data_IF_894739331940
#
_entry.id   IF_894739331940
#
_cell.length_a   1.000
_cell.length_b   1.000
_cell.length_c   1.000
_cell.angle_alpha   90.00
_cell.angle_beta   90.00
_cell.angle_gamma   90.00
#
_symmetry.space_group_name_H-M   'P 1'
#
loop_
_entity.id
_entity.type
_entity.pdbx_description
1 polymer ?
#
# COMPACT_ATOMS: atom_id res chain seq x y z
N UNK A 1 -10.45 60.29 -36.00
CA UNK A 1 -9.28 60.43 -35.35
C UNK A 1 -8.90 59.70 -33.73
N UNK A 2 -8.08 58.69 -33.63
CA UNK A 2 -7.21 58.74 -32.49
C UNK A 2 -7.93 57.22 -31.55
N UNK A 3 -7.70 55.94 -32.05
CA UNK A 3 -7.18 54.86 -31.67
C UNK A 3 -7.26 54.70 -29.94
N UNK A 4 -8.02 53.50 -29.09
CA UNK A 4 -7.70 53.20 -28.34
C UNK A 4 -8.09 51.62 -28.36
N UNK A 5 -6.58 50.87 -28.83
CA UNK A 5 -6.40 49.55 -28.53
C UNK A 5 -5.99 48.99 -26.86
N UNK A 6 -6.93 48.04 -26.34
CA UNK A 6 -6.27 47.50 -24.95
C UNK A 6 -6.93 46.34 -24.37
N UNK A 7 -6.43 45.07 -24.26
CA UNK A 7 -6.25 43.87 -23.32
C UNK A 7 -7.28 43.00 -23.70
N UNK A 8 -7.53 41.96 -24.10
CA UNK A 8 -7.10 40.74 -23.09
C UNK A 8 -6.88 39.55 -24.28
N UNK A 9 -5.73 38.53 -23.64
CA UNK A 9 -5.28 37.66 -23.44
C UNK A 9 -4.48 37.22 -23.17
N UNK A 10 -4.50 37.13 -21.87
CA UNK A 10 -3.98 36.24 -20.48
C UNK A 10 -3.98 34.86 -20.74
N UNK A 11 -3.83 34.17 -21.45
CA UNK A 11 -3.81 32.45 -21.59
C UNK A 11 -2.57 31.86 -20.58
N UNK A 12 -2.81 32.09 -18.90
CA UNK A 12 -1.55 31.58 -18.74
C UNK A 12 -2.22 30.07 -18.36
N UNK A 13 -1.14 29.12 -19.17
CA UNK A 13 -1.86 27.63 -19.70
C UNK A 13 -1.63 26.73 -18.06
N UNK A 14 -2.93 25.58 -17.74
CA UNK A 14 -3.01 25.29 -16.55
C UNK A 14 -1.77 24.38 -17.04
N UNK A 15 -1.04 23.84 -16.01
CA UNK A 15 -0.03 22.54 -15.83
C UNK A 15 -0.76 22.16 -14.77
N UNK A 16 -0.76 20.98 -15.17
CA UNK A 16 -1.43 19.85 -13.95
C UNK A 16 -0.58 19.76 -13.09
N UNK A 17 -0.58 20.14 -11.64
CA UNK A 17 0.64 19.82 -10.40
C UNK A 17 0.59 17.95 -10.79
N UNK A 18 1.70 17.56 -11.06
CA UNK A 18 2.07 15.95 -10.75
C UNK A 18 2.49 16.42 -9.31
N UNK A 19 1.45 16.12 -8.56
CA UNK A 19 1.47 15.53 -7.21
C UNK A 19 2.66 14.30 -7.24
N UNK A 20 3.40 14.59 -6.10
CA UNK A 20 3.97 13.08 -5.99
C UNK A 20 3.27 12.14 -4.97
N UNK A 21 2.89 10.63 -5.25
CA UNK A 21 2.27 10.18 -3.97
C UNK A 21 3.26 10.23 -3.29
N UNK A 22 3.28 10.84 -2.41
CA UNK A 22 4.28 10.75 -1.16
C UNK A 22 3.61 9.65 -0.34
N UNK A 23 4.33 8.26 -0.61
CA UNK A 23 4.39 6.96 0.00
C UNK A 23 4.53 7.73 1.70
N UNK A 24 3.31 7.27 2.30
CA UNK A 24 3.35 7.48 4.02
C UNK A 24 4.55 6.90 4.66
N UNK A 25 5.35 7.34 5.60
CA UNK A 25 6.45 6.74 6.35
C UNK A 25 6.33 5.27 6.93
N UNK A 26 6.40 3.95 6.27
CA UNK A 26 6.11 2.67 7.39
C UNK A 26 6.89 2.85 8.35
N UNK A 27 6.14 2.97 9.41
CA UNK A 27 6.78 2.64 10.74
C UNK A 27 7.83 1.06 11.01
N UNK A 28 8.81 1.86 11.23
CA UNK A 28 9.00 0.50 11.50
C UNK A 28 10.13 0.28 13.00
N UNK A 29 9.56 -0.21 14.16
CA UNK A 29 10.17 0.20 15.28
C UNK A 29 11.12 -1.83 15.66
N UNK A 30 12.16 -1.09 15.90
CA UNK A 30 12.81 -2.22 16.45
C UNK A 30 13.47 -2.03 17.73
N UNK A 31 13.63 -2.94 18.89
CA UNK A 31 13.51 -2.38 20.26
C UNK A 31 14.71 -3.59 20.76
N UNK A 32 15.73 -3.04 21.16
CA UNK A 32 16.77 -4.46 22.03
C UNK A 32 15.61 -4.70 23.30
N UNK A 33 15.54 -5.88 23.90
CA UNK A 33 15.02 -6.85 24.81
C UNK A 33 15.40 -7.06 25.96
N UNK A 34 16.89 -7.88 25.10
CA UNK A 34 18.34 -8.41 25.97
C UNK A 34 19.63 -7.88 25.10
N UNK A 35 20.76 -7.79 25.74
CA UNK A 35 21.69 -8.08 24.80
C UNK A 35 21.99 -9.30 23.72
N UNK A 36 22.18 -8.63 22.82
CA UNK A 36 21.85 -9.47 21.43
C UNK A 36 20.29 -9.97 20.86
N UNK A 37 19.36 -9.51 21.44
CA UNK A 37 17.88 -10.15 21.32
C UNK A 37 17.08 -8.37 21.04
N UNK A 38 16.29 -9.08 20.07
CA UNK A 38 15.88 -7.61 19.26
C UNK A 38 14.44 -7.83 18.95
N UNK A 39 13.36 -7.28 19.33
CA UNK A 39 11.89 -7.30 18.91
C UNK A 39 11.58 -6.46 17.95
N UNK A 40 10.66 -6.49 17.02
CA UNK A 40 10.17 -5.44 15.84
C UNK A 40 8.67 -5.46 15.35
N UNK A 41 8.58 -4.63 15.19
CA UNK A 41 6.98 -4.61 14.45
C UNK A 41 7.40 -3.36 13.37
N UNK A 42 6.88 -4.26 12.16
CA UNK A 42 6.81 -3.61 10.64
C UNK A 42 5.51 -3.56 9.82
N UNK A 43 5.18 -2.11 9.90
CA UNK A 43 3.60 -2.20 9.03
C UNK A 43 4.04 -2.04 7.61
N UNK A 44 2.87 -2.50 6.68
CA UNK A 44 3.36 -2.49 5.37
C UNK A 44 1.85 -2.83 4.84
N UNK A 45 2.52 -2.43 3.42
CA UNK A 45 0.85 -2.12 2.70
C UNK A 45 1.63 -2.93 1.26
N UNK A 46 0.46 -3.43 0.93
CA UNK A 46 0.60 -4.01 -0.33
C UNK A 46 -0.96 -4.26 -1.49
N UNK A 47 -0.22 -3.47 -3.01
CA UNK A 47 -1.10 -3.42 -4.03
C UNK A 47 -1.18 -5.38 -4.60
N UNK A 48 -2.93 -5.82 -4.48
CA UNK A 48 -2.65 -6.81 -5.14
C UNK A 48 -4.23 -6.61 -6.00
N UNK A 49 -4.62 -7.49 -7.08
CA UNK A 49 -5.60 -8.12 -8.06
C UNK A 49 -6.47 -8.92 -7.24
N UNK A 50 -7.74 -9.16 -7.51
CA UNK A 50 -8.44 -9.54 -7.22
C UNK A 50 -8.37 -10.59 -8.46
N UNK A 51 -8.39 -12.10 -8.10
CA UNK A 51 -8.50 -12.98 -9.18
C UNK A 51 -9.76 -13.80 -9.62
N UNK A 52 -10.64 -14.16 -8.24
CA UNK A 52 -11.12 -14.41 -7.52
C UNK A 52 -12.26 -14.38 -6.48
N UNK A 53 -13.59 -14.53 -6.64
CA UNK A 53 -14.32 -14.25 -5.29
C UNK A 53 -15.20 -15.52 -5.05
N UNK A 54 -15.06 -16.19 -3.79
CA UNK A 54 -16.14 -17.33 -3.16
C UNK A 54 -16.94 -16.16 -2.36
N UNK A 55 -18.21 -15.46 -2.71
CA UNK A 55 -19.35 -15.35 -2.36
C UNK A 55 -19.60 -15.46 -0.82
N UNK A 56 -20.47 -16.75 -0.65
CA UNK A 56 -20.95 -17.62 0.23
C UNK A 56 -19.74 -18.15 1.31
N UNK A 57 -18.53 -18.36 1.00
CA UNK A 57 -17.10 -18.22 1.72
C UNK A 57 -16.96 -17.03 2.43
N UNK A 58 -17.06 -15.95 2.18
CA UNK A 58 -16.50 -14.77 1.75
C UNK A 58 -14.53 -14.56 1.69
N UNK A 59 -14.91 -15.37 0.82
CA UNK A 59 -13.23 -15.49 0.61
C UNK A 59 -12.88 -14.97 -0.88
N UNK A 60 -11.73 -14.17 -0.73
CA UNK A 60 -11.25 -13.45 -2.35
C UNK A 60 -9.51 -14.43 -2.45
N UNK A 61 -9.64 -14.93 -3.54
CA UNK A 61 -8.21 -15.02 -4.22
C UNK A 61 -7.57 -13.53 -4.39
N UNK A 62 -6.25 -13.51 -4.14
CA UNK A 62 -5.82 -11.84 -4.48
C UNK A 62 -4.42 -12.19 -4.92
N UNK A 63 -4.01 -11.71 -5.89
CA UNK A 63 -2.97 -12.22 -6.91
C UNK A 63 -1.68 -10.61 -6.63
N UNK A 64 0.03 -11.05 -6.22
CA UNK A 64 0.74 -10.09 -6.04
C UNK A 64 1.23 -9.62 -7.82
N UNK A 65 2.29 -9.02 -7.50
CA UNK A 65 2.77 -8.39 -9.18
C UNK A 65 3.32 -9.86 -9.91
N UNK A 66 4.22 -10.54 -9.02
CA UNK A 66 4.84 -11.56 -9.16
C UNK A 66 3.87 -12.68 -10.32
N UNK A 67 2.14 -12.56 -9.52
CA UNK A 67 1.36 -13.19 -10.04
C UNK A 67 1.42 -14.63 -9.31
N UNK A 68 2.25 -14.10 -7.59
CA UNK A 68 1.68 -15.44 -6.74
C UNK A 68 0.18 -15.01 -6.27
N UNK A 69 -0.59 -16.05 -5.97
CA UNK A 69 -1.99 -16.27 -4.98
C UNK A 69 -1.97 -16.51 -3.55
N UNK A 70 -2.86 -16.18 -3.15
CA UNK A 70 -3.37 -15.84 -1.59
C UNK A 70 -4.83 -16.10 -1.44
N UNK A 71 -5.26 -16.61 -0.48
CA UNK A 71 -6.51 -16.91 -0.15
C UNK A 71 -7.03 -16.19 1.25
N UNK A 72 -7.70 -15.47 0.98
CA UNK A 72 -8.05 -14.57 2.46
C UNK A 72 -9.52 -14.77 2.88
N UNK A 73 -9.92 -15.27 4.31
CA UNK A 73 -11.39 -15.10 4.55
C UNK A 73 -11.65 -13.62 5.21
N UNK A 74 -12.84 -12.92 4.48
CA UNK A 74 -12.78 -11.37 4.64
C UNK A 74 -13.82 -11.89 5.60
N UNK A 75 -13.50 -10.77 7.14
CA UNK A 75 -14.21 -10.67 8.18
C UNK A 75 -15.22 -10.17 8.11
N UNK A 76 -15.99 -9.44 8.95
CA UNK A 76 -17.44 -9.07 9.02
C UNK A 76 -16.87 -7.89 9.18
N UNK A 77 -15.61 -6.97 9.26
CA UNK A 77 -15.07 -5.77 8.96
C UNK A 77 -14.94 -5.28 7.88
N UNK A 78 -14.74 -6.61 6.80
CA UNK A 78 -15.27 -5.95 5.30
C UNK A 78 -16.60 -5.42 5.14
N UNK A 79 -17.17 -4.51 5.70
CA UNK A 79 -18.69 -3.86 5.24
C UNK A 79 -18.56 -4.07 3.71
N UNK A 80 -18.04 -3.50 2.69
CA UNK A 80 -18.10 -3.39 1.18
C UNK A 80 -17.83 -5.05 0.72
N UNK A 81 -17.49 -5.67 1.43
CA UNK A 81 -17.07 -7.22 0.33
C UNK A 81 -18.36 -7.61 -0.80
N UNK A 82 -19.29 -7.04 -1.06
CA UNK A 82 -20.41 -6.82 -2.24
C UNK A 82 -19.84 -6.17 -3.06
N UNK A 83 -19.30 -5.37 -3.08
CA UNK A 83 -19.24 -4.64 -3.54
C UNK A 83 -17.58 -4.69 -4.78
N UNK A 84 -16.86 -5.58 -4.25
CA UNK A 84 -15.82 -6.00 -4.55
C UNK A 84 -16.01 -7.01 -5.92
N UNK A 85 -15.08 -6.92 -6.70
CA UNK A 85 -15.07 -7.33 -7.83
C UNK A 85 -13.80 -7.60 -8.64
N UNK A 86 -13.61 -9.56 -9.58
CA UNK A 86 -12.36 -9.57 -9.98
C UNK A 86 -11.96 -8.71 -11.05
N UNK A 87 -10.67 -8.26 -10.91
CA UNK A 87 -9.89 -7.62 -11.51
C UNK A 87 -9.99 -6.52 -10.59
N UNK A 88 -10.26 -6.26 -9.64
CA UNK A 88 -10.26 -4.93 -8.46
C UNK A 88 -8.87 -4.50 -8.02
N UNK A 89 -8.19 -3.34 -8.20
CA UNK A 89 -6.80 -3.42 -7.26
C UNK A 89 -7.41 -3.14 -5.50
N UNK A 90 -6.54 -4.00 -4.93
CA UNK A 90 -6.91 -3.85 -3.42
C UNK A 90 -5.43 -3.48 -2.87
N UNK A 91 -5.42 -2.35 -1.85
CA UNK A 91 -4.56 -2.23 -1.36
C UNK A 91 -4.68 -2.94 0.46
N UNK A 92 -3.82 -3.74 0.41
CA UNK A 92 -4.04 -4.70 1.70
C UNK A 92 -2.55 -4.05 2.61
N UNK A 93 -2.95 -3.45 4.07
CA UNK A 93 -2.35 -3.30 5.33
C UNK A 93 -1.90 -4.44 5.79
N UNK A 94 -0.82 -5.27 6.63
CA UNK A 94 -0.21 -6.04 6.98
C UNK A 94 0.25 -5.17 8.30
N UNK A 95 0.81 -6.24 9.28
CA UNK A 95 1.72 -6.32 9.87
C UNK A 95 3.08 -7.55 10.30
N UNK A 96 4.19 -7.20 10.66
CA UNK A 96 5.08 -8.39 10.73
C UNK A 96 5.79 -8.13 12.16
N UNK A 97 5.95 -9.04 12.60
CA UNK A 97 6.50 -9.28 13.91
C UNK A 97 7.43 -9.68 13.55
N UNK A 98 8.82 -9.29 14.08
CA UNK A 98 10.63 -9.63 14.00
C UNK A 98 10.76 -9.66 14.90
N UNK A 99 11.51 -11.00 15.43
CA UNK A 99 12.34 -11.54 16.41
C UNK A 99 13.68 -11.89 16.38
N UNK A 100 14.46 -11.87 16.30
CA UNK A 100 15.79 -11.25 16.29
C UNK A 100 17.06 -11.72 17.11
N UNK A 101 17.50 -12.83 16.98
CA UNK A 101 18.88 -13.13 18.24
C UNK A 101 20.19 -12.70 17.38
N UNK A 102 21.00 -11.99 17.69
CA UNK A 102 22.47 -11.89 17.51
C UNK A 102 23.41 -12.58 17.75
N UNK A 103 24.10 -13.57 16.81
CA UNK A 103 24.29 -14.97 17.21
C UNK A 103 26.34 -14.31 16.78
N UNK A 104 27.36 -14.96 17.53
CA UNK A 104 28.44 -14.80 17.17
C UNK A 104 28.84 -15.26 15.60
N UNK A 105 29.42 -14.15 14.85
CA UNK A 105 29.53 -14.86 13.82
C UNK A 105 30.50 -15.70 13.69
N UNK A 106 30.23 -16.98 12.76
CA UNK A 106 32.19 -17.72 12.82
C UNK A 106 32.56 -16.92 11.66
N UNK A 107 33.92 -16.61 11.98
CA UNK A 107 34.98 -16.27 11.26
C UNK A 107 35.46 -17.39 10.54
N UNK A 108 35.54 -17.17 9.39
CA UNK A 108 36.45 -17.60 8.22
C UNK A 108 38.28 -17.78 8.51
#
# INVERSE_FOLDING_TARGET
MRIRSAIIAAALALLPFAAPAQQAPVAEALTAVAPGHFVGVVESQVSLVVDSIDAPARTLVLKDAAGEKMAIVASDAVKNFDQIKVGDKVVASYTQGLDMTLVKGGGA
#
